data_IF_808064236702
#
_entry.id   IF_808064236702
#
_cell.length_a   1.000
_cell.length_b   1.000
_cell.length_c   1.000
_cell.angle_alpha   90.00
_cell.angle_beta   90.00
_cell.angle_gamma   90.00
#
_symmetry.space_group_name_H-M   'P 1'
#
loop_
_entity.id
_entity.type
_entity.pdbx_description
1 polymer ?
#
# COMPACT_ATOMS: atom_id res chain seq x y z
N UNK A 1 -56.61 -19.00 -3.57
CA UNK A 1 -55.77 -17.92 -4.37
C UNK A 1 -55.00 -17.13 -3.32
N UNK A 2 -53.84 -17.68 -3.33
CA UNK A 2 -52.86 -16.67 -2.62
C UNK A 2 -52.23 -15.58 -3.48
N UNK A 3 -52.49 -14.22 -2.93
CA UNK A 3 -51.91 -13.27 -3.65
C UNK A 3 -50.67 -13.23 -3.01
N UNK A 4 -49.63 -13.32 -3.76
CA UNK A 4 -48.07 -12.95 -3.59
C UNK A 4 -48.44 -11.30 -3.62
N UNK A 5 -48.65 -10.42 -2.64
CA UNK A 5 -48.50 -9.72 -2.73
C UNK A 5 -46.40 -9.34 -2.39
N UNK A 6 -45.64 -9.42 -3.77
CA UNK A 6 -43.81 -9.33 -3.59
C UNK A 6 -43.58 -7.92 -3.26
N UNK A 7 -43.25 -7.35 -2.50
CA UNK A 7 -42.67 -6.00 -1.91
C UNK A 7 -41.57 -6.35 -3.24
N UNK A 8 -41.13 -5.74 -4.40
CA UNK A 8 -40.20 -5.86 -5.32
C UNK A 8 -39.02 -4.89 -4.60
N UNK A 9 -38.80 -4.68 -3.48
CA UNK A 9 -37.52 -4.08 -2.94
C UNK A 9 -36.24 -4.85 -3.31
N UNK A 10 -36.16 -4.75 -4.70
CA UNK A 10 -34.99 -5.19 -5.15
C UNK A 10 -33.82 -4.42 -5.40
N UNK A 11 -32.29 -4.50 -4.96
CA UNK A 11 -31.64 -3.73 -4.67
C UNK A 11 -30.80 -3.86 -6.08
N UNK A 12 -30.01 -2.94 -6.36
CA UNK A 12 -29.39 -3.19 -7.80
C UNK A 12 -28.06 -3.88 -8.17
N UNK A 13 -27.35 -4.24 -6.18
CA UNK A 13 -26.25 -5.10 -6.37
C UNK A 13 -26.52 -6.45 -5.90
N UNK A 14 -28.03 -7.04 -6.17
CA UNK A 14 -28.64 -8.34 -5.81
C UNK A 14 -29.31 -8.71 -7.04
N UNK A 15 -29.71 -7.76 -7.65
CA UNK A 15 -30.92 -8.06 -8.59
C UNK A 15 -30.32 -9.17 -9.40
N UNK A 16 -29.39 -9.51 -9.89
CA UNK A 16 -28.48 -11.01 -10.79
C UNK A 16 -29.23 -12.59 -9.70
N UNK A 17 -29.34 -12.34 -8.51
CA UNK A 17 -29.93 -13.10 -7.67
C UNK A 17 -31.20 -13.77 -7.58
N UNK A 18 -31.86 -12.10 -7.44
CA UNK A 18 -33.25 -12.22 -7.11
C UNK A 18 -34.16 -12.33 -8.08
N UNK A 19 -33.68 -11.86 -9.17
CA UNK A 19 -34.32 -12.09 -10.98
C UNK A 19 -34.70 -12.90 -11.47
N UNK A 20 -34.22 -14.40 -11.22
CA UNK A 20 -34.44 -15.70 -11.97
C UNK A 20 -35.54 -16.23 -11.10
N UNK A 21 -35.69 -15.54 -9.83
CA UNK A 21 -36.80 -16.34 -8.48
C UNK A 21 -38.20 -15.66 -9.47
N UNK A 22 -38.21 -14.63 -9.54
CA UNK A 22 -38.97 -13.26 -9.95
C UNK A 22 -39.67 -13.75 -11.80
N UNK A 23 -38.93 -14.55 -12.80
CA UNK A 23 -39.53 -15.08 -13.78
C UNK A 23 -39.71 -16.25 -13.51
N UNK A 24 -39.14 -17.58 -12.73
CA UNK A 24 -39.96 -18.53 -12.35
C UNK A 24 -41.28 -18.05 -12.00
N UNK A 25 -41.34 -17.14 -11.06
CA UNK A 25 -42.94 -16.72 -10.60
C UNK A 25 -43.66 -16.20 -11.27
N UNK A 26 -43.67 -16.13 -12.56
CA UNK A 26 -44.60 -15.50 -13.62
C UNK A 26 -44.92 -16.31 -14.88
N UNK A 27 -45.99 -16.00 -15.43
CA UNK A 27 -46.16 -16.78 -16.42
C UNK A 27 -45.24 -16.80 -17.45
N UNK A 28 -44.91 -17.61 -18.54
CA UNK A 28 -43.90 -17.63 -19.83
C UNK A 28 -44.16 -16.25 -20.59
N UNK A 29 -45.30 -15.70 -20.73
CA UNK A 29 -45.07 -14.39 -21.86
C UNK A 29 -44.26 -13.31 -20.95
N UNK A 30 -44.51 -13.07 -19.73
CA UNK A 30 -43.95 -12.09 -19.18
C UNK A 30 -42.97 -12.68 -18.33
N UNK A 31 -42.40 -13.56 -18.29
CA UNK A 31 -41.23 -14.02 -17.83
C UNK A 31 -40.30 -13.83 -19.29
N UNK A 32 -40.27 -14.14 -20.42
CA UNK A 32 -39.55 -13.48 -21.34
C UNK A 32 -39.60 -11.72 -22.31
N UNK A 33 -40.43 -11.15 -21.32
CA UNK A 33 -40.68 -10.43 -21.32
C UNK A 33 -39.66 -9.38 -20.06
N UNK A 34 -39.76 -9.63 -18.84
CA UNK A 34 -38.73 -9.92 -18.03
C UNK A 34 -37.08 -10.36 -18.08
N UNK A 35 -37.30 -11.38 -19.13
CA UNK A 35 -35.70 -11.87 -19.51
C UNK A 35 -35.14 -10.80 -20.73
N UNK A 36 -36.06 -10.60 -21.40
CA UNK A 36 -35.61 -9.21 -22.62
C UNK A 36 -35.36 -7.82 -22.12
N UNK A 37 -36.18 -7.76 -21.38
CA UNK A 37 -36.08 -6.16 -20.39
C UNK A 37 -34.64 -6.00 -19.40
N UNK A 38 -33.59 -7.29 -18.65
CA UNK A 38 -32.80 -7.51 -18.22
C UNK A 38 -31.19 -8.13 -19.27
N UNK A 39 -31.91 -9.05 -19.72
CA UNK A 39 -30.58 -9.94 -20.70
C UNK A 39 -30.53 -9.25 -22.36
N UNK A 40 -31.55 -8.86 -22.57
CA UNK A 40 -31.14 -8.55 -24.37
C UNK A 40 -30.21 -7.81 -24.78
N UNK A 41 -29.87 -6.58 -24.15
CA UNK A 41 -28.82 -6.08 -24.01
C UNK A 41 -27.84 -5.20 -22.99
N UNK A 42 -26.48 -6.60 -22.49
CA UNK A 42 -25.47 -5.75 -21.79
C UNK A 42 -25.22 -4.89 -21.87
N UNK A 43 -25.83 -3.88 -21.66
CA UNK A 43 -25.70 -3.07 -21.42
C UNK A 43 -24.14 -2.77 -20.35
N UNK A 44 -24.13 -3.00 -19.51
CA UNK A 44 -23.66 -2.41 -18.18
C UNK A 44 -22.48 -3.81 -17.57
N UNK A 45 -21.47 -3.03 -17.07
CA UNK A 45 -20.47 -4.09 -16.45
C UNK A 45 -21.24 -4.37 -14.82
N UNK A 46 -21.23 -5.70 -14.61
CA UNK A 46 -21.25 -5.88 -13.11
C UNK A 46 -21.32 -5.02 -12.26
N UNK A 47 -22.15 -5.11 -11.23
CA UNK A 47 -22.22 -3.86 -10.17
C UNK A 47 -21.01 -4.19 -8.77
N UNK A 48 -21.04 -5.01 -9.20
CA UNK A 48 -19.85 -5.86 -8.33
C UNK A 48 -18.70 -5.48 -8.30
N UNK A 49 -18.42 -5.67 -10.04
CA UNK A 49 -16.89 -5.04 -10.17
C UNK A 49 -17.06 -3.45 -10.05
N UNK A 50 -17.87 -2.90 -10.35
CA UNK A 50 -18.40 -1.39 -10.12
C UNK A 50 -18.03 -0.79 -8.76
N UNK A 51 -18.47 -1.39 -7.83
CA UNK A 51 -17.87 -1.26 -6.44
C UNK A 51 -16.82 -1.82 -5.97
N UNK A 52 -16.36 -3.07 -6.02
CA UNK A 52 -15.19 -2.99 -5.91
C UNK A 52 -13.85 -2.84 -6.29
N UNK A 53 -14.21 -1.99 -7.28
CA UNK A 53 -13.18 -0.87 -7.71
C UNK A 53 -13.27 0.54 -7.07
N UNK A 54 -14.44 0.94 -7.04
CA UNK A 54 -14.73 2.15 -6.14
C UNK A 54 -13.86 1.88 -4.80
N UNK A 55 -13.80 0.69 -4.11
CA UNK A 55 -13.51 0.56 -2.92
C UNK A 55 -12.10 0.35 -3.02
N UNK A 56 -11.20 0.29 -3.82
CA UNK A 56 -10.18 -0.12 -4.47
C UNK A 56 -9.55 1.29 -4.40
N UNK A 57 -10.61 2.12 -4.79
CA UNK A 57 -9.82 3.00 -5.44
C UNK A 57 -9.32 4.12 -4.74
N UNK A 58 -10.87 4.36 -2.89
CA UNK A 58 -10.68 4.74 -1.96
C UNK A 58 -9.55 4.48 -0.96
N UNK A 59 -8.98 2.89 -1.34
CA UNK A 59 -7.70 2.56 -0.64
C UNK A 59 -6.88 3.33 -0.66
N UNK A 60 -6.72 3.03 -2.42
CA UNK A 60 -5.24 3.96 -2.86
C UNK A 60 -5.55 5.66 -2.50
N UNK A 61 -6.12 6.33 -2.58
CA UNK A 61 -6.27 7.84 -2.14
C UNK A 61 -5.82 7.74 -0.63
N UNK A 62 -6.59 6.76 0.10
CA UNK A 62 -6.25 6.88 1.54
C UNK A 62 -4.55 6.81 1.90
N UNK A 63 -4.09 5.49 1.13
CA UNK A 63 -2.98 5.49 1.42
C UNK A 63 -1.72 6.51 0.91
N UNK A 64 -2.03 7.04 -0.66
CA UNK A 64 -1.60 8.09 -1.11
C UNK A 64 -1.52 9.50 -0.30
N UNK A 65 -2.43 9.87 0.19
CA UNK A 65 -2.82 11.17 1.00
C UNK A 65 -2.18 10.86 1.77
N UNK A 66 -1.82 9.51 3.23
CA UNK A 66 -1.38 9.15 3.88
C UNK A 66 0.31 9.57 4.30
N UNK A 67 0.80 8.85 3.08
CA UNK A 67 1.94 8.72 2.50
C UNK A 67 2.74 10.40 2.43
N UNK A 68 1.90 11.07 1.36
CA UNK A 68 2.21 12.78 1.55
C UNK A 68 2.41 13.17 2.26
N UNK A 69 1.46 13.52 3.68
CA UNK A 69 1.33 13.83 4.74
C UNK A 69 2.23 13.56 5.72
N UNK A 70 3.01 12.43 5.46
CA UNK A 70 3.99 12.16 6.30
C UNK A 70 5.02 12.26 5.88
N UNK A 71 5.54 12.19 4.68
CA UNK A 71 6.59 12.98 3.97
C UNK A 71 6.59 14.58 4.18
N UNK A 72 5.60 15.26 4.12
CA UNK A 72 5.83 16.75 4.53
C UNK A 72 6.18 17.38 5.93
N UNK A 73 5.25 15.88 6.79
CA UNK A 73 5.20 16.28 8.11
C UNK A 73 6.92 15.79 8.60
N UNK A 74 7.62 14.85 8.09
CA UNK A 74 9.31 14.46 8.20
C UNK A 74 10.15 15.32 7.30
N UNK A 75 9.78 16.26 6.49
CA UNK A 75 10.84 17.61 5.70
C UNK A 75 10.25 18.75 6.79
N UNK A 76 9.63 19.30 7.13
CA UNK A 76 8.89 20.32 7.57
C UNK A 76 9.86 20.56 9.33
N UNK A 77 10.05 19.10 9.63
CA UNK A 77 10.53 18.88 11.15
C UNK A 77 12.09 19.01 10.49
N UNK A 78 12.52 18.22 9.83
CA UNK A 78 14.10 18.20 9.95
C UNK A 78 14.56 19.96 8.88
N UNK A 79 13.82 20.61 8.36
CA UNK A 79 13.83 21.91 8.01
C UNK A 79 13.98 22.76 8.95
N UNK A 80 13.08 22.75 10.30
CA UNK A 80 12.97 23.43 11.48
C UNK A 80 13.95 23.03 12.45
N UNK A 81 14.46 21.95 11.88
CA UNK A 81 15.55 21.20 12.83
C UNK A 81 16.77 21.33 12.19
N UNK A 82 17.00 21.97 11.22
CA UNK A 82 18.02 21.84 9.95
C UNK A 82 19.64 21.65 10.46
N UNK A 83 20.02 22.40 11.45
CA UNK A 83 21.50 22.28 12.22
C UNK A 83 21.50 21.09 13.66
N UNK A 84 20.43 20.63 13.80
CA UNK A 84 20.51 19.90 15.05
C UNK A 84 19.48 18.64 14.93
N UNK A 85 18.89 17.86 13.97
CA UNK A 85 17.49 17.25 13.85
C UNK A 85 17.90 15.88 14.88
N UNK A 86 17.29 15.75 15.92
CA UNK A 86 17.02 14.04 16.83
C UNK A 86 16.63 13.24 16.32
N UNK A 87 17.37 12.11 16.36
CA UNK A 87 16.88 10.82 16.00
C UNK A 87 16.19 10.68 16.15
N UNK A 88 15.84 10.25 17.77
CA UNK A 88 14.59 10.15 18.06
C UNK A 88 12.89 10.44 17.86
N UNK A 89 13.05 11.62 18.21
CA UNK A 89 12.49 12.66 17.35
C UNK A 89 11.44 12.01 15.66
N UNK A 90 12.74 12.44 15.13
CA UNK A 90 12.09 11.42 13.74
C UNK A 90 11.71 10.00 13.47
N UNK A 91 12.59 8.98 14.89
CA UNK A 91 11.80 8.08 14.69
C UNK A 91 10.03 7.72 15.68
N UNK A 92 10.27 8.92 16.67
CA UNK A 92 8.64 9.20 17.03
C UNK A 92 7.68 9.32 15.69
N UNK A 93 7.90 10.45 14.95
CA UNK A 93 6.88 11.10 13.68
C UNK A 93 6.53 10.29 13.09
N UNK A 94 7.76 8.94 12.30
CA UNK A 94 7.42 8.03 11.70
C UNK A 94 6.34 6.99 12.15
N UNK A 95 7.23 6.60 13.80
CA UNK A 95 6.39 5.35 14.04
C UNK A 95 4.82 5.59 14.68
N UNK A 96 4.25 7.14 14.25
CA UNK A 96 3.22 7.71 14.60
C UNK A 96 2.23 7.27 13.15
N UNK A 97 2.88 6.47 11.95
CA UNK A 97 2.32 6.16 10.50
C UNK A 97 1.54 4.99 10.74
N UNK A 98 0.51 4.57 10.10
CA UNK A 98 0.00 3.07 10.40
C UNK A 98 0.87 2.36 8.96
N UNK A 99 1.18 2.76 8.53
CA UNK A 99 2.42 2.49 7.29
C UNK A 99 4.27 2.10 7.32
N UNK A 100 4.26 2.82 8.94
CA UNK A 100 5.90 3.03 9.66
C UNK A 100 6.68 2.01 8.70
N UNK A 101 6.31 0.20 8.83
CA UNK A 101 6.77 -0.45 8.54
C UNK A 101 6.39 -0.91 6.93
N UNK A 102 6.07 -0.18 6.55
CA UNK A 102 5.99 -0.23 5.00
C UNK A 102 6.76 0.79 4.14
N UNK A 103 6.70 1.75 4.39
CA UNK A 103 6.35 2.78 3.50
C UNK A 103 8.04 3.70 3.91
N UNK A 104 8.52 4.04 5.40
CA UNK A 104 9.43 4.94 5.73
C UNK A 104 11.04 4.12 6.45
N UNK A 105 10.69 3.16 6.48
CA UNK A 105 12.38 2.43 6.91
C UNK A 105 12.83 1.67 5.73
N UNK A 106 12.09 1.87 4.11
CA UNK A 106 12.97 1.28 3.17
C UNK A 106 12.38 1.81 1.72
N UNK A 107 12.56 1.55 0.96
CA UNK A 107 12.24 1.86 -0.33
C UNK A 107 11.14 0.78 -0.83
N UNK A 108 10.04 1.69 -1.40
CA UNK A 108 8.86 0.89 -1.79
C UNK A 108 8.22 0.98 -2.35
N UNK A 109 8.07 0.27 -3.33
CA UNK A 109 7.46 0.62 -4.59
C UNK A 109 5.63 0.93 -4.98
N UNK A 110 5.73 1.75 -5.04
CA UNK A 110 3.88 1.76 -5.74
C UNK A 110 3.54 1.63 -6.86
N UNK A 111 3.00 0.81 -7.38
CA UNK A 111 2.46 0.48 -8.53
C UNK A 111 0.82 1.13 -8.80
N UNK A 112 0.62 2.04 -9.83
CA UNK A 112 -0.92 2.09 -10.28
C UNK A 112 -0.75 1.90 -11.26
N UNK A 113 -1.95 1.52 -11.79
CA UNK A 113 -1.50 0.89 -13.52
C UNK A 113 -0.21 0.91 -14.10
N UNK A 114 -0.06 1.57 -15.22
CA UNK A 114 1.14 1.44 -15.56
C UNK A 114 2.59 2.39 -15.08
N UNK A 115 1.84 3.18 -13.96
CA UNK A 115 2.92 3.67 -12.95
C UNK A 115 3.35 3.37 -11.90
N UNK A 116 4.44 3.22 -11.80
CA UNK A 116 5.56 3.04 -10.82
C UNK A 116 6.18 4.29 -10.30
N UNK A 117 6.29 4.30 -9.03
CA UNK A 117 6.83 5.56 -7.75
C UNK A 117 8.05 4.61 -6.85
N UNK A 118 8.98 4.83 -6.94
CA UNK A 118 9.79 4.05 -5.76
C UNK A 118 9.59 5.01 -4.78
N UNK A 119 8.98 5.17 -3.59
CA UNK A 119 8.73 5.50 -2.37
C UNK A 119 9.84 5.38 -1.35
N UNK A 120 10.76 6.69 -1.41
CA UNK A 120 12.15 6.60 -0.56
C UNK A 120 11.92 6.49 1.00
N UNK A 121 13.06 6.18 1.66
CA UNK A 121 13.02 5.62 3.20
C UNK A 121 12.90 7.32 3.68
N UNK A 122 12.45 7.38 5.04
CA UNK A 122 12.48 9.02 5.84
C UNK A 122 12.89 8.72 7.09
N UNK A 123 13.73 7.71 7.06
CA UNK A 123 13.98 7.49 8.40
C UNK A 123 15.72 8.36 8.72
N UNK A 124 15.64 8.28 9.92
CA UNK A 124 17.24 8.71 10.44
C UNK A 124 18.59 8.64 9.70
N UNK A 125 18.55 7.48 9.32
CA UNK A 125 19.82 7.05 8.45
C UNK A 125 20.16 7.02 7.36
N UNK A 126 18.78 7.63 6.47
CA UNK A 126 18.45 7.53 5.40
C UNK A 126 19.11 9.69 5.08
N UNK A 127 18.45 10.36 5.76
CA UNK A 127 19.03 11.78 6.34
C UNK A 127 20.78 12.10 6.66
N UNK A 128 21.14 10.63 6.79
CA UNK A 128 22.40 11.01 7.74
C UNK A 128 22.45 11.51 9.03
N UNK A 129 21.56 11.48 10.12
CA UNK A 129 21.35 12.18 11.45
C UNK A 129 21.82 11.12 12.20
N UNK A 130 23.12 11.56 12.85
CA UNK A 130 23.56 11.30 13.88
C UNK A 130 22.92 10.62 15.23
N UNK A 131 23.05 9.68 16.03
CA UNK A 131 22.73 8.86 17.45
C UNK A 131 23.68 9.41 18.65
N UNK A 132 23.35 10.20 19.43
CA UNK A 132 24.20 10.73 20.38
C UNK A 132 25.10 9.84 21.26
N UNK A 133 25.04 8.24 21.02
CA UNK A 133 25.57 7.37 21.92
C UNK A 133 25.84 5.97 20.85
N UNK A 134 27.49 6.60 20.94
CA UNK A 134 28.23 5.40 20.18
C UNK A 134 28.38 3.95 20.66
N UNK A 135 27.49 3.94 21.72
CA UNK A 135 27.59 2.31 22.46
C UNK A 135 26.64 1.42 22.30
N UNK A 136 25.57 2.44 21.94
CA UNK A 136 24.17 1.28 21.82
C UNK A 136 24.00 1.45 19.89
N UNK A 137 24.23 0.00 19.87
CA UNK A 137 23.56 -0.37 18.19
C UNK A 137 21.98 -0.09 18.51
N UNK A 138 21.36 1.25 17.83
CA UNK A 138 20.00 1.39 17.75
C UNK A 138 19.29 0.71 16.52
N UNK A 139 18.79 -0.35 16.98
CA UNK A 139 18.04 -1.12 16.23
C UNK A 139 16.66 -0.54 16.02
N UNK A 140 16.40 -0.10 14.39
CA UNK A 140 15.11 0.16 14.57
C UNK A 140 14.25 -1.00 14.04
N UNK A 141 13.20 -1.74 14.24
CA UNK A 141 12.32 -2.54 13.53
C UNK A 141 11.77 -1.85 12.23
N UNK A 142 12.22 -2.58 11.24
CA UNK A 142 11.55 -2.06 9.79
C UNK A 142 10.32 -2.82 9.61
N UNK A 143 10.42 -4.24 9.61
CA UNK A 143 9.54 -4.92 9.29
C UNK A 143 9.15 -6.09 10.51
N UNK A 144 7.43 -5.96 11.11
CA UNK A 144 7.01 -6.86 12.02
C UNK A 144 5.58 -7.69 11.73
N UNK A 145 6.01 -8.75 12.31
CA UNK A 145 5.09 -9.99 12.00
C UNK A 145 4.60 -10.77 10.61
N UNK A 146 3.59 -10.71 10.38
CA UNK A 146 2.88 -11.08 9.14
C UNK A 146 2.71 -10.57 7.89
N UNK A 147 3.21 -10.42 6.69
CA UNK A 147 3.57 -9.98 6.05
C UNK A 147 4.63 -9.12 5.69
N UNK A 148 6.24 -9.59 6.03
CA UNK A 148 7.07 -8.84 5.35
C UNK A 148 7.19 -9.18 3.79
N UNK A 149 7.50 -8.03 3.29
CA UNK A 149 7.98 -8.05 1.39
C UNK A 149 8.96 -9.47 1.05
N UNK A 150 8.68 -9.76 0.12
CA UNK A 150 9.97 -10.53 -0.48
C UNK A 150 11.06 -10.27 -0.80
N UNK A 151 11.30 -8.78 -0.84
CA UNK A 151 12.78 -8.01 -1.09
C UNK A 151 12.40 -6.77 -0.19
N UNK A 152 13.58 -5.89 0.16
CA UNK A 152 13.59 -5.05 1.23
C UNK A 152 14.98 -4.53 0.51
N UNK A 153 14.65 -2.85 0.23
CA UNK A 153 15.91 -1.89 -0.47
C UNK A 153 16.27 -1.16 0.91
N UNK A 154 17.32 -1.65 1.00
CA UNK A 154 17.95 0.12 2.36
C UNK A 154 19.08 1.14 1.44
N UNK A 155 18.27 2.59 1.81
CA UNK A 155 18.85 3.75 1.32
C UNK A 155 19.70 4.01 3.07
N UNK A 156 20.68 4.44 2.88
CA UNK A 156 21.42 5.09 4.39
C UNK A 156 22.37 6.20 3.59
N UNK A 157 23.11 6.94 4.34
CA UNK A 157 24.00 8.04 4.39
C UNK A 157 25.46 7.20 4.75
N UNK A 158 26.30 6.75 3.66
CA UNK A 158 27.40 6.49 3.79
C UNK A 158 28.61 6.95 4.27
N UNK A 159 28.49 8.32 3.70
CA UNK A 159 29.65 9.50 4.35
C UNK A 159 29.50 9.52 6.20
N UNK A 160 28.32 9.10 6.76
CA UNK A 160 28.03 9.14 8.03
C UNK A 160 28.28 7.45 8.57
N UNK A 161 27.29 7.02 8.12
CA UNK A 161 27.48 5.39 8.66
C UNK A 161 28.39 4.47 7.31
N UNK A 162 28.92 3.64 8.24
CA UNK A 162 30.29 3.08 7.56
C UNK A 162 29.82 1.10 7.18
N UNK A 163 29.03 1.13 8.43
CA UNK A 163 28.28 -0.11 8.72
C UNK A 163 26.76 -0.12 8.32
N UNK A 164 26.43 -1.01 7.91
CA UNK A 164 24.87 -1.36 7.95
C UNK A 164 24.66 -2.81 8.23
N UNK A 165 23.58 -2.99 9.06
CA UNK A 165 23.48 -4.32 10.08
C UNK A 165 21.95 -4.33 10.05
N UNK A 166 22.09 -6.13 9.57
CA UNK A 166 20.45 -6.02 9.32
C UNK A 166 20.42 -7.44 10.08
N UNK A 167 19.69 -7.20 11.54
CA UNK A 167 19.31 -8.13 12.12
C UNK A 167 17.18 -8.83 11.95
N UNK A 168 17.51 -10.11 11.78
CA UNK A 168 16.44 -11.41 11.58
C UNK A 168 16.62 -11.76 13.47
N UNK A 169 14.94 -11.78 13.38
CA UNK A 169 14.49 -12.47 15.07
C UNK A 169 14.74 -14.13 14.61
N UNK A 170 14.94 -14.57 16.15
CA UNK A 170 14.94 -16.03 15.99
C UNK A 170 13.73 -16.76 15.49
N UNK A 171 12.90 -16.08 15.14
CA UNK A 171 11.06 -17.00 15.27
C UNK A 171 11.07 -16.97 14.17
N UNK A 172 12.07 -16.19 13.21
CA UNK A 172 11.96 -16.04 11.69
C UNK A 172 11.54 -16.80 11.09
N UNK A 173 10.44 -17.59 10.18
CA UNK A 173 10.66 -18.81 8.97
C UNK A 173 11.39 -18.42 7.50
N UNK A 174 11.99 -17.12 7.66
CA UNK A 174 12.80 -16.81 6.72
C UNK A 174 14.29 -16.67 6.75
N UNK A 175 15.38 -16.34 5.87
CA UNK A 175 16.68 -15.76 5.67
C UNK A 175 17.05 -15.01 4.52
N UNK A 176 17.86 -14.10 4.46
CA UNK A 176 17.80 -13.20 3.43
C UNK A 176 18.84 -14.00 2.59
N UNK A 177 18.35 -13.86 0.93
CA UNK A 177 19.08 -14.24 -0.02
C UNK A 177 19.75 -12.84 -0.65
N UNK A 178 21.09 -12.66 -0.25
CA UNK A 178 21.47 -11.00 -0.02
C UNK A 178 22.13 -11.27 -1.37
N UNK A 179 21.50 -10.32 -2.54
CA UNK A 179 22.69 -10.02 -3.55
C UNK A 179 23.30 -8.70 -3.71
N UNK A 180 24.51 -9.02 -2.87
CA UNK A 180 25.42 -7.79 -2.44
C UNK A 180 26.25 -8.09 -3.32
N UNK A 181 27.04 -6.82 -3.99
CA UNK A 181 28.32 -6.57 -4.70
C UNK A 181 29.35 -6.27 -3.59
N UNK A 182 29.24 -6.31 -1.85
CA UNK A 182 30.10 -6.02 -1.33
C UNK A 182 30.02 -7.33 -0.16
N UNK A 183 31.32 -7.37 0.13
CA UNK A 183 31.62 -8.46 1.31
C UNK A 183 30.68 -8.02 2.32
N UNK A 184 30.16 -9.24 3.04
CA UNK A 184 29.28 -9.09 4.17
C UNK A 184 29.62 -10.51 5.13
N UNK A 185 29.58 -10.20 6.90
CA UNK A 185 30.14 -10.76 7.41
C UNK A 185 28.47 -11.76 7.89
N UNK A 186 28.37 -12.99 8.39
CA UNK A 186 26.85 -12.85 9.17
C UNK A 186 27.26 -13.71 10.46
N UNK A 187 26.68 -13.03 11.74
CA UNK A 187 27.05 -12.98 12.99
C UNK A 187 25.35 -13.94 13.49
N UNK A 188 25.83 -14.47 14.14
CA UNK A 188 24.80 -15.22 15.31
C UNK A 188 25.01 -14.74 16.52
N UNK A 189 23.92 -14.42 17.26
CA UNK A 189 23.56 -13.53 18.59
C UNK A 189 22.15 -13.98 18.94
N UNK A 190 22.23 -14.43 20.09
CA UNK A 190 21.46 -15.25 20.87
C UNK A 190 20.11 -15.77 20.01
N UNK A 191 20.58 -16.51 19.08
CA UNK A 191 19.91 -16.91 18.10
C UNK A 191 19.20 -16.10 16.98
N UNK A 192 19.60 -14.59 16.53
CA UNK A 192 19.22 -14.22 15.96
C UNK A 192 20.41 -13.98 14.96
N UNK A 193 20.03 -13.80 13.53
CA UNK A 193 20.52 -13.68 12.37
C UNK A 193 21.34 -12.47 12.41
N UNK A 194 22.66 -11.72 12.35
CA UNK A 194 23.35 -10.53 12.18
C UNK A 194 24.02 -10.38 11.00
N UNK A 195 23.44 -9.79 9.48
CA UNK A 195 24.26 -9.53 8.67
C UNK A 195 25.09 -8.31 8.49
N UNK A 196 25.92 -8.45 8.76
CA UNK A 196 27.15 -6.92 8.84
C UNK A 196 28.00 -6.65 7.45
N UNK A 197 27.03 -5.48 7.03
CA UNK A 197 27.96 -5.24 5.57
C UNK A 197 29.01 -3.99 6.19
N UNK A 198 30.31 -3.79 5.67
CA UNK A 198 30.89 -3.06 6.01
C UNK A 198 31.45 -2.40 4.66
N UNK A 199 31.26 -0.91 4.48
CA UNK A 199 32.19 -0.09 3.61
C UNK A 199 33.16 0.72 3.60
N UNK A 200 34.39 0.25 4.04
CA UNK A 200 35.86 1.00 4.64
C UNK A 200 36.21 1.58 3.73
N UNK A 201 36.01 1.12 2.16
CA UNK A 201 36.68 1.17 0.90
C UNK A 201 36.28 1.72 -0.18
N UNK A 202 35.01 2.26 -0.17
CA UNK A 202 34.00 2.58 -1.27
C UNK A 202 34.00 4.25 -0.98
N UNK A 203 34.42 5.12 -2.56
CA UNK A 203 34.07 6.42 -2.86
C UNK A 203 32.66 6.43 -3.34
N UNK A 204 31.61 5.15 -3.18
CA UNK A 204 30.71 5.14 -4.42
C UNK A 204 29.30 5.18 -3.29
N UNK A 205 28.15 6.22 -3.56
CA UNK A 205 27.59 5.69 -2.54
C UNK A 205 26.57 4.25 -2.78
N UNK A 206 26.19 3.64 -2.25
CA UNK A 206 25.37 2.24 -2.52
C UNK A 206 24.41 1.96 -1.86
N UNK A 207 23.56 1.50 -2.58
CA UNK A 207 22.02 0.93 -2.04
C UNK A 207 22.21 -0.49 -2.20
N UNK A 208 21.94 -1.05 -0.94
CA UNK A 208 21.76 -2.33 -0.72
C UNK A 208 20.49 -3.23 -1.11
N UNK A 209 19.95 -4.15 -2.03
CA UNK A 209 19.03 -4.86 -2.15
C UNK A 209 18.70 -6.02 -1.42
N UNK A 210 17.87 -6.38 -1.27
CA UNK A 210 17.94 -7.20 0.00
C UNK A 210 16.70 -8.77 -0.50
N UNK A 211 16.59 -9.56 -1.01
CA UNK A 211 15.82 -10.56 -1.08
C UNK A 211 15.89 -11.06 -0.38
N UNK A 212 14.34 -11.53 -0.17
CA UNK A 212 13.99 -12.11 1.19
C UNK A 212 13.26 -13.70 0.66
N UNK A 213 14.29 -15.04 0.71
CA UNK A 213 14.03 -16.27 1.06
C UNK A 213 13.48 -17.08 2.21
N UNK A 214 12.35 -18.03 1.90
CA UNK A 214 11.50 -18.69 2.97
C UNK A 214 12.60 -19.68 2.94
N UNK A 215 12.45 -20.24 4.42
CA UNK A 215 13.01 -21.34 4.31
C UNK A 215 12.69 -22.42 3.92
N UNK A 216 11.60 -22.78 4.08
CA UNK A 216 10.75 -23.70 3.72
C UNK A 216 9.62 -23.15 2.25
N UNK A 217 9.38 -24.09 1.58
CA UNK A 217 8.48 -23.98 0.33
C UNK A 217 7.02 -24.36 0.65
N UNK A 218 6.44 -23.20 1.51
CA UNK A 218 5.52 -23.45 1.87
C UNK A 218 4.44 -22.09 1.63
N UNK A 219 2.85 -21.93 1.39
CA UNK A 219 2.63 -21.25 1.08
C UNK A 219 2.35 -20.50 2.35
N UNK A 220 3.05 -20.64 3.13
CA UNK A 220 2.91 -19.61 4.61
C UNK A 220 3.14 -18.47 4.32
N UNK A 221 2.53 -17.06 5.14
CA UNK A 221 2.79 -15.72 5.00
C UNK A 221 4.51 -15.81 5.84
N UNK A 222 5.54 -15.05 5.39
CA UNK A 222 6.71 -14.62 5.87
C UNK A 222 6.62 -13.77 7.12
N UNK A 223 7.23 -14.81 8.14
CA UNK A 223 6.49 -14.16 9.68
C UNK A 223 8.16 -14.03 10.27
N UNK A 224 8.57 -12.84 11.12
CA UNK A 224 8.94 -12.51 11.90
C UNK A 224 9.30 -11.11 12.06
N UNK A 225 10.39 -10.65 12.55
CA UNK A 225 10.99 -9.54 12.67
C UNK A 225 12.39 -8.72 11.71
N UNK A 226 12.42 -8.03 11.11
CA UNK A 226 13.36 -7.39 10.83
C UNK A 226 13.44 -6.48 11.23
N UNK A 227 15.29 -6.12 11.69
CA UNK A 227 15.49 -4.52 12.06
C UNK A 227 17.06 -4.31 11.63
N UNK A 228 16.94 -3.10 11.67
CA UNK A 228 18.58 -2.23 10.98
C UNK A 228 19.23 -1.33 12.05
N UNK A 229 20.62 -1.33 11.77
CA UNK A 229 21.04 -0.46 12.84
C UNK A 229 22.50 0.21 12.12
N UNK A 230 22.89 1.06 12.08
CA UNK A 230 24.20 1.35 11.69
C UNK A 230 25.01 2.00 12.06
N UNK A 231 25.99 1.64 11.39
CA UNK A 231 27.71 1.96 12.74
C UNK A 231 27.91 2.88 12.35
N UNK A 232 28.19 4.67 12.85
CA UNK A 232 28.19 5.48 12.52
C UNK A 232 29.97 6.03 12.91
N UNK A 233 30.54 5.96 12.00
CA UNK A 233 32.66 6.74 11.80
C UNK A 233 32.72 7.59 12.46
N UNK A 234 31.84 8.54 11.71
CA UNK A 234 32.15 10.00 12.70
C UNK A 234 31.02 10.69 13.26
N UNK A 235 31.07 11.83 14.22
CA UNK A 235 30.39 12.65 14.23
C UNK A 235 29.95 13.86 13.14
N UNK A 236 29.98 13.49 12.24
CA UNK A 236 29.99 14.59 11.25
C UNK A 236 28.48 14.84 10.52
N UNK A 237 27.84 15.87 10.53
CA UNK A 237 26.02 15.89 10.42
C UNK A 237 26.39 16.89 9.03
N UNK A 238 26.16 16.52 7.86
CA UNK A 238 26.17 17.03 6.98
C UNK A 238 24.66 17.77 6.31
N UNK A 239 24.58 18.90 6.24
CA UNK A 239 23.47 19.94 5.93
C UNK A 239 22.98 19.82 4.71
N UNK A 240 24.30 20.08 3.78
CA UNK A 240 24.47 19.32 2.14
C UNK A 240 23.55 18.78 1.61
N UNK A 241 24.05 17.73 2.31
CA UNK A 241 23.33 16.15 1.78
C UNK A 241 22.02 16.05 2.49
N UNK A 242 21.54 16.23 3.62
CA UNK A 242 20.62 16.52 4.14
C UNK A 242 19.19 17.69 2.87
N UNK A 243 19.88 18.91 2.81
CA UNK A 243 18.86 19.02 1.82
C UNK A 243 18.68 18.36 0.15
N UNK A 244 20.06 17.81 0.05
CA UNK A 244 19.56 17.32 -1.28
C UNK A 244 18.73 16.46 -1.14
N UNK A 245 18.91 15.89 -0.15
CA UNK A 245 17.71 14.36 -0.04
C UNK A 245 16.10 14.98 0.04
N UNK A 246 16.58 15.94 1.29
CA UNK A 246 15.09 16.62 1.18
C UNK A 246 14.15 17.23 -0.19
N UNK A 247 15.24 17.88 -0.97
CA UNK A 247 14.81 17.81 -3.02
C UNK A 247 14.56 16.81 -3.28
N UNK A 248 14.78 15.42 -3.33
CA UNK A 248 14.95 13.79 -3.60
C UNK A 248 13.21 14.25 -3.31
N UNK A 249 12.77 14.32 -1.84
CA UNK A 249 11.66 14.08 -1.31
C UNK A 249 10.99 15.06 -2.27
N UNK A 250 10.93 15.98 -2.22
CA UNK A 250 9.79 17.28 -2.64
C UNK A 250 9.35 16.53 -4.11
N UNK A 251 10.63 16.72 -4.67
CA UNK A 251 10.12 15.89 -6.42
C UNK A 251 9.34 14.79 -6.07
N UNK A 252 9.85 13.80 -5.49
CA UNK A 252 8.58 12.98 -5.25
C UNK A 252 7.71 12.61 -4.67
N UNK A 253 7.13 14.12 -4.08
CA UNK A 253 6.09 14.61 -3.08
C UNK A 253 5.20 14.60 -4.66
N UNK A 254 5.69 15.57 -5.74
CA UNK A 254 4.87 15.93 -6.78
C UNK A 254 4.94 14.85 -7.86
N UNK A 255 5.43 14.08 -7.76
CA UNK A 255 5.23 12.52 -8.83
C UNK A 255 3.91 11.70 -7.82
N UNK A 256 4.30 11.28 -6.67
CA UNK A 256 2.96 11.24 -6.16
C UNK A 256 1.74 12.08 -6.16
N UNK A 257 1.70 13.54 -6.49
CA UNK A 257 0.55 14.14 -6.22
C UNK A 257 0.19 13.82 -7.94
N UNK A 258 1.32 13.72 -8.91
CA UNK A 258 0.15 13.57 -10.35
C UNK A 258 0.04 11.87 -10.09
N UNK A 259 0.14 10.80 -9.19
CA UNK A 259 -0.27 9.71 -9.19
C UNK A 259 -2.00 10.04 -8.46
N UNK A 260 -1.72 10.42 -7.47
CA UNK A 260 -3.12 10.79 -6.82
C UNK A 260 -3.81 11.35 -7.54
N UNK A 261 -3.66 12.29 -8.29
CA UNK A 261 -4.81 12.98 -9.45
C UNK A 261 -5.68 11.97 -10.11
N UNK A 262 -4.57 11.15 -11.09
CA UNK A 262 -5.08 9.89 -11.91
C UNK A 262 -6.25 9.06 -10.89
N UNK A 263 -5.40 8.59 -9.90
CA UNK A 263 -6.35 8.08 -8.92
C UNK A 263 -7.99 8.78 -8.89
N UNK A 264 -7.74 9.91 -8.85
CA UNK A 264 -9.15 10.72 -8.16
C UNK A 264 -9.79 10.57 -9.65
N UNK A 265 -9.24 11.04 -10.37
CA UNK A 265 -9.85 11.00 -11.60
C UNK A 265 -10.79 9.71 -12.07
N UNK A 266 -9.83 8.67 -11.88
CA UNK A 266 -10.54 7.27 -12.28
C UNK A 266 -11.51 6.81 -10.92
N UNK A 267 -11.64 7.58 -10.30
CA UNK A 267 -12.30 7.74 -9.17
C UNK A 267 -13.56 8.01 -8.99
N UNK A 268 -13.75 9.36 -9.69
CA UNK A 268 -14.35 10.12 -10.02
C UNK A 268 -15.37 9.07 -11.23
N UNK A 269 -14.77 8.83 -12.87
CA UNK A 269 -15.30 8.40 -13.42
C UNK A 269 -16.08 7.00 -13.21
N UNK A 270 -15.61 6.10 -12.22
CA UNK A 270 -16.00 5.38 -11.54
C UNK A 270 -17.56 5.17 -10.78
N UNK A 271 -16.95 6.24 -9.76
CA UNK A 271 -18.43 7.04 -9.23
C UNK A 271 -19.53 7.37 -10.11
N UNK A 272 -19.50 7.85 -10.90
CA UNK A 272 -20.27 8.55 -12.07
C UNK A 272 -20.66 7.50 -12.97
N UNK A 273 -20.29 6.30 -13.25
CA UNK A 273 -20.46 4.69 -13.79
C UNK A 273 -21.45 4.56 -12.78
N UNK A 274 -21.27 4.30 -11.68
CA UNK A 274 -22.19 3.67 -10.72
C UNK A 274 -23.44 4.29 -10.60
N UNK A 275 -23.69 5.37 -10.73
CA UNK A 275 -24.73 6.38 -10.44
C UNK A 275 -25.89 6.29 -11.99
N UNK A 276 -25.17 6.21 -12.98
CA UNK A 276 -25.54 6.16 -14.59
C UNK A 276 -26.48 4.30 -14.43
N UNK A 277 -25.60 3.37 -13.92
CA UNK A 277 -25.97 2.19 -13.84
C UNK A 277 -26.93 2.37 -12.51
N UNK A 278 -27.09 2.89 -11.66
CA UNK A 278 -28.28 3.23 -10.89
C UNK A 278 -29.83 3.87 -11.09
N UNK A 279 -29.18 4.51 -12.17
CA UNK A 279 -30.41 5.31 -13.05
C UNK A 279 -30.99 4.01 -14.31
N UNK A 280 -30.14 3.78 -14.42
CA UNK A 280 -31.07 2.57 -15.67
C UNK A 280 -30.95 1.25 -15.07
N UNK A 281 -30.86 0.53 -13.63
CA UNK A 281 -31.46 -0.32 -13.04
C UNK A 281 -33.04 0.53 -12.77
N UNK A 282 -33.19 1.52 -11.68
CA UNK A 282 -34.22 2.02 -11.17
C UNK A 282 -35.24 1.99 -12.51
N UNK A 283 -34.65 2.56 -13.77
CA UNK A 283 -35.48 2.57 -14.98
C UNK A 283 -36.11 1.27 -15.22
N UNK A 284 -35.65 0.18 -15.45
CA UNK A 284 -35.89 -0.91 -15.82
C UNK A 284 -36.79 -1.46 -14.38
N UNK A 285 -36.45 -1.41 -13.49
CA UNK A 285 -37.12 -1.64 -11.87
C UNK A 285 -38.78 -1.06 -12.19
N UNK A 286 -38.77 -0.19 -12.81
CA UNK A 286 -40.14 0.49 -12.88
C UNK A 286 -40.79 0.00 -14.16
N UNK A 287 -39.99 -0.58 -15.42
CA UNK A 287 -40.75 -1.26 -16.07
C UNK A 287 -41.04 -2.54 -15.36
N UNK A 288 -40.67 -2.97 -14.80
CA UNK A 288 -40.40 -5.08 -14.25
C UNK A 288 -42.15 -4.68 -13.22
N UNK A 289 -41.93 -3.27 -12.61
CA UNK A 289 -43.47 -3.05 -11.86
C UNK A 289 -44.68 -2.92 -12.72
N UNK A 290 -44.21 -2.45 -13.49
CA UNK A 290 -45.35 -2.39 -14.74
C UNK A 290 -45.87 -3.56 -15.42
N UNK A 291 -44.76 -4.79 -15.69
CA UNK A 291 -45.06 -5.57 -16.49
C UNK A 291 -46.04 -7.12 -14.96
N UNK A 292 -45.54 -6.61 -14.28
CA UNK A 292 -45.63 -7.26 -12.73
C UNK A 292 -47.17 -6.75 -12.70
N UNK A 293 -47.63 -6.01 -12.11
CA UNK A 293 -48.80 -5.03 -11.62
C UNK A 293 -50.06 -5.04 -12.92
N UNK A 294 -49.74 -5.59 -14.51
CA UNK A 294 -50.51 -5.08 -15.06
C UNK A 294 -51.65 -5.97 -15.34
N UNK A 295 -51.95 -7.41 -14.06
CA UNK A 295 -52.71 -8.53 -14.24
C UNK A 295 -53.91 -8.33 -13.31
N UNK A 296 -53.58 -7.82 -12.62
CA UNK A 296 -55.06 -7.45 -11.61
C UNK A 296 -56.12 -6.80 -11.56
N UNK A 297 -56.67 -6.45 -13.05
CA UNK A 297 -57.65 -5.64 -13.42
C UNK A 297 -58.03 -6.57 -14.44
N UNK A 298 -57.99 -7.88 -14.93
CA UNK A 298 -58.57 -7.81 -16.17
C UNK A 298 -59.41 -9.54 -15.79
#
# INVERSE_FOLDING_TARGET
MIFFMYNFNMEWTNWYKKLPRIIEANNHIKGIQILDLFYKHDSLKNPNILIETQDKLLIDIQFISHIKLHYNLIISYIKANINSPKFDDMISIINQSAYSDKVFFYTTKYTYKSQNINLLPIHPYAFGIPFSNNNNNNWIDICKHNNIPSSITFEWNQNIFTQIRIKVSKDSNFYFEIKSTYPFTVIREYGNLIYCFDNSNSEVAQIINICLKKRINTDETIKGIVSISCIQHSYHYDQNQVLQYIHRLENLIKDISNIQKIIYDDYKINKDNIEEYKEHFNKKINILQQITQSSDAS
#
